data_IF_637673636905
#
_entry.id   IF_637673636905
#
_cell.length_a   1.000
_cell.length_b   1.000
_cell.length_c   1.000
_cell.angle_alpha   90.00
_cell.angle_beta   90.00
_cell.angle_gamma   90.00
#
_symmetry.space_group_name_H-M   'P 1'
#
loop_
_entity.id
_entity.type
_entity.pdbx_description
1 polymer ?
#
# COMPACT_ATOMS: atom_id res chain seq x y z
N UNK A 1 -1.24 -65.78 -63.34
CA UNK A 1 0.14 -64.93 -63.16
C UNK A 1 -0.40 -63.19 -63.27
N UNK A 2 -0.02 -62.81 -62.04
CA UNK A 2 -0.54 -61.57 -61.73
C UNK A 2 0.69 -60.64 -61.17
N UNK A 3 1.05 -59.91 -61.74
CA UNK A 3 2.02 -59.10 -61.21
C UNK A 3 1.72 -57.73 -60.47
N UNK A 4 1.84 -57.70 -59.13
CA UNK A 4 1.99 -56.42 -58.60
C UNK A 4 2.89 -55.58 -58.49
N UNK A 5 2.47 -54.70 -58.88
CA UNK A 5 3.43 -53.21 -58.74
C UNK A 5 3.49 -52.52 -57.61
N UNK A 6 4.17 -52.90 -56.59
CA UNK A 6 4.13 -51.74 -55.33
C UNK A 6 4.63 -50.46 -55.47
N UNK A 7 3.37 -49.76 -55.23
CA UNK A 7 3.93 -48.10 -55.73
C UNK A 7 4.57 -47.63 -54.10
N UNK A 8 5.77 -46.82 -54.30
CA UNK A 8 6.15 -46.59 -53.08
C UNK A 8 5.56 -45.17 -52.77
N UNK A 9 4.91 -45.00 -52.01
CA UNK A 9 4.94 -43.49 -51.58
C UNK A 9 5.26 -42.84 -50.58
N UNK A 10 6.54 -42.06 -51.15
CA UNK A 10 7.65 -41.13 -50.49
C UNK A 10 6.85 -39.97 -49.80
N UNK A 11 6.07 -40.29 -48.63
CA UNK A 11 5.66 -39.13 -47.78
C UNK A 11 7.11 -38.27 -47.40
N UNK A 12 7.32 -37.30 -47.48
CA UNK A 12 8.17 -36.04 -47.54
C UNK A 12 7.63 -35.37 -46.53
N UNK A 13 8.36 -35.59 -45.07
CA UNK A 13 7.49 -34.84 -43.76
C UNK A 13 8.42 -33.03 -44.05
N UNK A 14 7.01 -32.45 -43.80
CA UNK A 14 6.76 -31.19 -44.22
C UNK A 14 7.37 -30.61 -43.02
N UNK A 15 8.82 -30.21 -43.01
CA UNK A 15 8.83 -29.32 -41.46
C UNK A 15 8.74 -27.99 -42.08
N UNK A 16 7.44 -27.60 -41.34
CA UNK A 16 7.42 -26.26 -41.13
C UNK A 16 8.03 -25.53 -40.05
N UNK A 17 9.36 -24.39 -40.54
CA UNK A 17 9.94 -23.77 -39.66
C UNK A 17 9.03 -22.99 -38.66
N UNK A 18 8.60 -23.09 -37.25
CA UNK A 18 7.80 -22.41 -36.05
C UNK A 18 8.62 -21.07 -36.10
N UNK A 19 9.05 -20.19 -36.75
CA UNK A 19 9.10 -19.14 -36.24
C UNK A 19 8.69 -18.65 -35.54
N UNK A 20 8.44 -18.93 -34.30
CA UNK A 20 8.29 -18.23 -33.03
C UNK A 20 8.49 -17.27 -33.15
N UNK A 21 7.21 -16.70 -32.88
CA UNK A 21 6.51 -15.12 -32.42
C UNK A 21 7.96 -14.56 -31.37
N UNK A 22 8.90 -14.41 -31.27
CA UNK A 22 10.04 -14.47 -30.28
C UNK A 22 10.47 -12.88 -30.32
N UNK A 23 10.18 -12.01 -31.51
CA UNK A 23 9.85 -10.76 -30.85
C UNK A 23 8.58 -9.82 -30.62
N UNK A 24 7.97 -10.67 -30.44
CA UNK A 24 6.87 -9.74 -29.33
C UNK A 24 7.28 -10.10 -27.83
N UNK A 25 7.41 -10.54 -27.28
CA UNK A 25 8.33 -10.39 -26.06
C UNK A 25 9.51 -9.70 -25.69
N UNK A 26 10.35 -8.90 -26.35
CA UNK A 26 11.71 -8.76 -26.23
C UNK A 26 11.82 -7.43 -24.79
N UNK A 27 11.77 -8.61 -23.52
CA UNK A 27 11.93 -7.57 -22.69
C UNK A 27 13.47 -7.32 -22.54
N UNK A 28 14.12 -7.04 -23.26
CA UNK A 28 15.83 -7.09 -23.12
C UNK A 28 15.82 -5.22 -23.12
N UNK A 29 15.65 -4.92 -21.92
CA UNK A 29 17.19 -3.96 -21.49
C UNK A 29 16.28 -2.41 -22.40
N UNK A 30 14.73 -2.13 -22.55
CA UNK A 30 14.21 -0.61 -22.66
C UNK A 30 14.50 0.01 -21.37
N UNK A 31 15.16 0.66 -21.68
CA UNK A 31 15.07 1.56 -19.86
C UNK A 31 13.92 2.23 -19.81
N UNK A 32 13.04 1.69 -19.15
CA UNK A 32 11.68 2.32 -18.92
C UNK A 32 11.51 3.90 -19.10
N UNK A 33 10.76 4.04 -19.90
CA UNK A 33 10.27 5.10 -20.84
C UNK A 33 10.32 6.26 -19.68
N UNK A 34 10.67 7.31 -19.67
CA UNK A 34 10.75 8.80 -18.51
C UNK A 34 9.02 9.06 -17.73
N UNK A 35 8.22 8.15 -18.97
CA UNK A 35 6.77 8.40 -18.88
C UNK A 35 6.11 7.11 -18.05
N UNK A 36 6.68 6.03 -17.81
CA UNK A 36 6.66 5.23 -17.05
C UNK A 36 6.78 5.54 -15.60
N UNK A 37 7.48 6.14 -15.32
CA UNK A 37 6.99 7.03 -14.03
C UNK A 37 5.77 7.70 -13.19
N UNK A 38 5.00 7.95 -14.43
CA UNK A 38 4.01 8.58 -14.13
C UNK A 38 2.70 7.86 -13.73
N UNK A 39 3.08 6.34 -13.58
CA UNK A 39 2.10 5.38 -13.17
C UNK A 39 2.71 4.68 -11.97
N UNK A 40 3.54 5.77 -11.25
CA UNK A 40 4.19 5.42 -9.98
C UNK A 40 3.17 5.96 -9.03
N UNK A 41 2.23 4.99 -8.27
CA UNK A 41 1.65 4.73 -7.52
C UNK A 41 1.63 6.37 -6.28
N UNK A 42 2.94 7.03 -6.38
CA UNK A 42 3.33 7.82 -5.63
C UNK A 42 4.59 8.42 -5.86
N UNK A 43 4.91 9.88 -5.63
CA UNK A 43 5.73 11.20 -5.86
C UNK A 43 6.95 10.76 -5.11
N UNK A 44 8.57 11.44 -5.75
CA UNK A 44 9.57 11.53 -4.71
C UNK A 44 8.51 12.47 -3.03
N UNK A 45 8.31 13.55 -3.61
CA UNK A 45 7.88 14.19 -2.38
C UNK A 45 6.72 13.72 -1.38
N UNK A 46 5.84 12.71 -1.90
CA UNK A 46 4.84 12.23 -1.01
C UNK A 46 5.73 10.90 -0.52
N UNK A 47 6.85 10.22 -0.59
CA UNK A 47 7.69 9.47 -0.53
C UNK A 47 8.57 9.95 0.90
N UNK A 48 9.01 11.65 1.16
CA UNK A 48 10.01 12.24 2.07
C UNK A 48 9.02 13.14 2.42
N UNK A 49 7.32 12.82 2.99
CA UNK A 49 6.42 13.38 3.63
C UNK A 49 6.67 13.40 5.11
N UNK A 50 7.14 14.41 5.87
CA UNK A 50 7.49 14.04 7.58
C UNK A 50 8.60 13.37 7.38
N UNK A 51 9.24 12.75 6.84
CA UNK A 51 10.23 11.72 6.90
C UNK A 51 11.76 12.23 7.89
N UNK A 52 12.07 11.51 8.74
CA UNK A 52 12.28 9.75 9.03
C UNK A 52 11.08 9.46 9.93
N UNK A 53 10.19 8.98 9.92
CA UNK A 53 9.43 8.45 10.44
C UNK A 53 8.51 6.94 10.66
N UNK A 54 9.65 6.20 10.08
CA UNK A 54 9.76 4.61 9.92
C UNK A 54 9.75 3.83 11.25
N UNK A 55 9.47 4.49 12.64
CA UNK A 55 9.48 3.88 13.76
C UNK A 55 8.62 4.51 14.65
N UNK A 56 7.84 3.73 16.00
CA UNK A 56 7.34 4.61 16.89
C UNK A 56 8.38 5.56 17.54
N UNK A 57 9.55 5.23 17.54
CA UNK A 57 10.65 6.25 18.22
C UNK A 57 10.53 7.58 17.02
N UNK A 58 11.08 7.52 16.07
CA UNK A 58 10.77 9.25 15.40
C UNK A 58 9.46 9.23 14.68
N UNK A 59 8.70 8.62 15.53
CA UNK A 59 6.85 9.23 14.69
C UNK A 59 7.33 10.80 14.44
N UNK A 60 6.70 11.34 13.06
CA UNK A 60 6.08 12.28 12.98
C UNK A 60 5.37 13.00 13.83
N UNK A 61 5.43 14.01 14.35
CA UNK A 61 4.23 15.51 15.00
C UNK A 61 3.11 15.75 14.15
N UNK A 62 2.15 15.69 14.12
CA UNK A 62 0.88 15.93 13.69
C UNK A 62 0.39 16.47 14.64
N UNK A 63 -0.56 17.55 13.77
CA UNK A 63 -2.04 18.41 14.65
C UNK A 63 -3.44 17.78 13.66
N UNK A 64 -4.72 17.91 13.58
CA UNK A 64 -5.87 17.75 12.57
C UNK A 64 -6.01 18.49 11.82
N UNK A 65 -4.82 19.52 11.51
CA UNK A 65 -5.09 20.32 10.14
C UNK A 65 -4.04 19.58 9.28
N UNK A 66 -3.04 18.48 9.58
CA UNK A 66 -2.14 17.81 8.74
C UNK A 66 -2.98 16.88 7.96
N UNK A 67 -2.96 17.00 6.62
CA UNK A 67 -3.89 15.67 6.08
C UNK A 67 -2.92 15.17 4.88
N UNK A 68 -1.64 14.86 4.60
CA UNK A 68 -0.75 14.27 3.43
C UNK A 68 -1.00 15.25 2.54
N UNK A 69 -1.08 14.87 1.10
CA UNK A 69 -0.13 13.72 0.78
C UNK A 69 0.84 12.56 1.09
N UNK A 70 1.01 11.44 1.94
CA UNK A 70 1.88 10.61 2.16
C UNK A 70 1.50 9.98 1.32
N UNK A 71 2.59 9.07 1.64
CA UNK A 71 2.86 7.37 0.74
C UNK A 71 4.04 6.54 0.91
N UNK A 72 3.34 5.05 1.20
CA UNK A 72 4.15 3.93 1.70
C UNK A 72 4.74 3.69 0.15
N UNK A 73 5.87 3.86 0.33
CA UNK A 73 6.69 3.77 -0.72
C UNK A 73 8.14 2.39 -0.61
N UNK A 74 8.40 2.18 -2.10
CA UNK A 74 9.25 0.76 -2.35
C UNK A 74 10.29 1.47 -1.61
N UNK A 75 11.36 0.27 -0.92
CA UNK A 75 12.56 0.83 -0.52
C UNK A 75 12.92 -0.89 -0.29
N UNK A 76 14.25 -0.99 0.61
CA UNK A 76 15.24 -1.79 0.89
C UNK A 76 14.47 -2.46 1.96
N UNK A 77 14.00 -1.64 2.65
CA UNK A 77 13.10 -2.30 4.02
C UNK A 77 11.40 -1.99 3.64
N UNK A 78 11.25 -2.79 4.60
CA UNK A 78 9.43 -2.23 4.52
C UNK A 78 9.49 -0.64 5.29
N UNK A 79 8.55 0.25 4.35
CA UNK A 79 8.11 1.28 4.86
C UNK A 79 6.90 1.28 5.73
N UNK A 80 7.09 2.33 6.57
CA UNK A 80 5.96 2.58 7.66
C UNK A 80 5.98 3.72 7.93
N UNK A 81 4.96 4.62 8.37
CA UNK A 81 4.75 5.92 8.65
C UNK A 81 3.99 5.93 10.17
N UNK A 82 5.16 6.42 11.22
CA UNK A 82 4.19 6.82 12.12
C UNK A 82 3.93 8.14 12.54
N UNK A 83 3.11 8.39 13.05
CA UNK A 83 2.76 9.87 13.27
C UNK A 83 2.00 9.97 14.76
N UNK A 84 2.72 10.93 15.59
CA UNK A 84 2.56 11.41 16.92
C UNK A 84 1.12 12.29 16.73
N UNK A 85 0.35 12.57 17.90
CA UNK A 85 -0.68 13.22 17.92
C UNK A 85 -1.23 13.36 19.49
N UNK A 86 -1.51 14.77 19.79
CA UNK A 86 -2.23 14.99 21.17
C UNK A 86 -4.01 14.76 21.23
N UNK A 87 -4.36 14.03 22.03
CA UNK A 87 -6.01 14.37 22.32
C UNK A 87 -5.99 15.30 23.19
N UNK A 88 -7.00 16.21 22.74
CA UNK A 88 -6.98 17.36 24.36
C UNK A 88 -8.30 16.65 24.98
N UNK A 89 -8.24 17.41 26.28
CA UNK A 89 -9.00 17.28 27.09
C UNK A 89 -10.65 17.76 26.86
N UNK A 90 -11.50 17.13 27.63
CA UNK A 90 -12.86 17.36 26.62
C UNK A 90 -12.97 16.19 25.53
N UNK A 91 -11.91 15.37 24.93
CA UNK A 91 -12.45 15.03 23.64
C UNK A 91 -13.34 13.52 23.96
N UNK A 92 -14.67 13.45 23.45
CA UNK A 92 -15.63 12.46 23.30
C UNK A 92 -15.49 11.06 22.48
N UNK A 93 -14.81 11.08 21.83
CA UNK A 93 -14.38 10.31 20.37
C UNK A 93 -13.32 11.08 19.42
N UNK A 94 -12.35 9.99 19.32
CA UNK A 94 -11.57 10.74 18.00
C UNK A 94 -11.33 9.46 17.06
N UNK A 95 -11.15 10.10 15.85
CA UNK A 95 -11.26 9.27 14.10
C UNK A 95 -10.04 9.40 13.67
N UNK A 96 -9.77 8.18 13.50
CA UNK A 96 -8.29 8.31 12.65
C UNK A 96 -8.82 7.74 11.64
N UNK A 97 -8.31 8.07 10.36
CA UNK A 97 -8.31 7.65 8.75
C UNK A 97 -7.68 7.93 7.81
N UNK A 98 -7.48 7.20 7.34
CA UNK A 98 -6.32 7.11 5.94
C UNK A 98 -7.31 6.85 5.06
N UNK A 99 -7.18 7.15 3.64
CA UNK A 99 -7.83 7.04 2.40
C UNK A 99 -7.10 6.67 1.17
N UNK A 100 -6.75 5.73 0.72
CA UNK A 100 -6.24 5.55 -0.67
C UNK A 100 -6.47 6.01 -1.47
N UNK A 101 -5.76 6.16 -2.93
CA UNK A 101 -5.78 6.70 -4.41
C UNK A 101 -5.68 6.10 -4.97
N UNK A 102 -5.04 5.26 -4.87
CA UNK A 102 -4.51 4.18 -6.01
C UNK A 102 -4.81 3.01 -5.82
N UNK A 103 -5.77 2.54 -6.04
CA UNK A 103 -6.59 1.11 -6.38
C UNK A 103 -5.56 -0.43 -6.83
N UNK A 104 -4.54 0.06 -7.43
CA UNK A 104 -3.98 -1.19 -8.10
C UNK A 104 -2.44 -0.95 -6.87
N UNK A 105 -2.05 0.23 -6.06
CA UNK A 105 -0.77 -0.04 -5.34
C UNK A 105 -0.77 -0.96 -4.41
N UNK A 106 -1.32 -1.33 -3.86
CA UNK A 106 -1.80 -1.93 -2.67
C UNK A 106 -2.24 -1.36 -1.24
N UNK A 107 -2.88 -2.72 -0.79
CA UNK A 107 -3.17 -1.98 0.68
C UNK A 107 -2.77 -1.83 2.26
N UNK A 108 -3.51 -0.32 2.67
CA UNK A 108 -3.01 -0.55 3.54
C UNK A 108 -3.38 -0.11 4.95
N UNK A 109 -3.03 -0.54 5.99
CA UNK A 109 -3.65 -0.95 7.67
C UNK A 109 -3.45 -0.11 8.23
N UNK A 110 -3.68 0.73 9.00
CA UNK A 110 -4.10 1.49 10.52
C UNK A 110 -3.48 0.58 11.53
N UNK A 111 -2.78 1.02 12.59
CA UNK A 111 -2.79 0.80 14.29
C UNK A 111 -2.54 1.52 14.85
N UNK A 112 -3.06 1.68 16.35
CA UNK A 112 -3.01 2.85 17.24
C UNK A 112 -2.11 2.26 18.39
N UNK A 113 -0.78 3.22 18.96
CA UNK A 113 -0.19 2.59 19.98
C UNK A 113 -0.94 3.54 20.90
N UNK A 114 -0.64 3.57 22.04
CA UNK A 114 -0.14 4.82 23.38
C UNK A 114 0.92 5.33 23.18
N UNK A 115 0.87 6.26 24.08
CA UNK A 115 1.83 6.99 24.20
C UNK A 115 3.23 6.29 24.96
N UNK A 116 2.89 4.75 25.37
CA UNK A 116 4.28 3.77 26.02
C UNK A 116 5.32 2.42 24.57
N UNK A 117 4.19 3.04 23.36
CA UNK A 117 3.95 2.17 22.57
C UNK A 117 2.98 0.38 22.72
N UNK A 118 1.95 0.87 23.39
CA UNK A 118 1.47 -0.79 23.34
C UNK A 118 0.50 -0.72 22.36
N UNK A 119 0.23 -1.64 21.79
CA UNK A 119 -1.07 -1.55 20.57
C UNK A 119 -2.04 -0.99 21.36
N UNK A 120 -2.76 -0.34 21.24
CA UNK A 120 -4.56 -0.08 21.44
C UNK A 120 -5.93 -0.57 20.28
N UNK A 121 -5.55 -0.41 19.09
CA UNK A 121 -6.30 -0.63 17.97
C UNK A 121 -5.75 -0.82 16.99
N UNK A 122 -6.56 -1.24 15.96
CA UNK A 122 -6.39 -1.32 14.94
C UNK A 122 -6.96 -1.35 13.82
N UNK A 123 -7.18 -1.70 12.48
CA UNK A 123 -7.92 -1.26 11.35
C UNK A 123 -7.41 -1.90 10.40
N UNK A 124 -7.94 -3.20 9.45
CA UNK A 124 -7.29 -4.22 8.38
C UNK A 124 -8.32 -4.59 8.27
N UNK A 125 -8.55 -4.23 6.17
CA UNK A 125 -8.97 -4.93 5.43
C UNK A 125 -8.70 -4.59 3.91
N UNK A 126 -9.66 -4.97 3.22
CA UNK A 126 -9.24 -4.99 1.71
C UNK A 126 -9.99 -3.12 1.13
N UNK A 127 -10.42 -2.26 1.64
CA UNK A 127 -10.76 -1.16 1.95
C UNK A 127 -10.10 -0.11 1.25
N UNK A 128 -10.39 0.68 0.64
CA UNK A 128 -9.61 2.04 0.23
C UNK A 128 -9.41 2.90 1.00
N UNK A 129 -10.36 2.35 1.90
CA UNK A 129 -10.30 3.58 4.03
C UNK A 129 -10.30 2.43 4.56
N UNK A 130 -9.41 3.04 5.39
CA UNK A 130 -8.86 2.04 7.01
C UNK A 130 -9.21 3.18 7.99
N UNK A 131 -10.44 3.02 8.99
CA UNK A 131 -10.98 3.85 9.96
C UNK A 131 -10.95 3.50 11.51
N UNK A 132 -10.15 4.28 12.47
CA UNK A 132 -10.04 3.54 13.62
C UNK A 132 -11.00 4.93 14.09
N UNK A 133 -12.26 4.27 14.88
CA UNK A 133 -12.98 5.35 15.55
C UNK A 133 -13.60 5.11 16.89
N UNK A 134 -12.93 6.12 17.20
CA UNK A 134 -12.18 5.96 19.30
C UNK A 134 -13.52 6.07 20.18
N UNK A 135 -14.43 5.45 20.52
CA UNK A 135 -15.37 6.17 21.36
C UNK A 135 -15.72 5.07 22.39
N UNK A 136 -16.72 5.94 23.67
CA UNK A 136 -17.45 5.01 24.50
C UNK A 136 -18.17 4.10 23.78
N UNK A 137 -18.44 2.25 24.12
CA UNK A 137 -18.90 1.17 23.35
C UNK A 137 -18.63 1.37 21.84
N UNK A 138 -17.42 1.59 21.79
CA UNK A 138 -17.12 1.43 20.35
C UNK A 138 -16.35 -0.57 20.57
N UNK A 139 -16.32 -1.08 19.71
CA UNK A 139 -15.97 -2.16 19.36
C UNK A 139 -14.51 -2.97 19.49
N UNK A 140 -13.87 -1.66 18.73
CA UNK A 140 -13.00 -1.96 17.79
C UNK A 140 -11.51 -1.22 18.45
N UNK A 141 -12.16 0.32 18.77
CA UNK A 141 -11.31 1.20 19.19
C UNK A 141 -12.11 2.09 20.38
N UNK A 142 -11.29 1.70 22.14
CA UNK A 142 -12.00 2.39 22.89
C UNK A 142 -12.00 3.32 23.07
N UNK A 143 -12.79 4.01 23.82
CA UNK A 143 -12.88 5.79 24.45
C UNK A 143 -11.40 6.02 24.56
N UNK A 144 -10.36 6.89 24.27
CA UNK A 144 -9.13 7.15 24.29
C UNK A 144 -9.04 8.46 25.62
N UNK A 145 -8.49 8.51 26.21
CA UNK A 145 -8.16 9.35 27.29
C UNK A 145 -7.10 10.58 26.47
N UNK A 146 -7.76 11.77 27.42
CA UNK A 146 -6.56 12.97 26.68
C UNK A 146 -4.87 12.60 27.20
N UNK A 147 -4.59 12.18 25.86
CA UNK A 147 -2.97 11.96 25.72
C UNK A 147 -1.93 11.90 24.76
N UNK A 148 -0.73 11.84 24.45
CA UNK A 148 -0.40 11.57 23.36
C UNK A 148 -0.42 9.74 23.00
N UNK A 149 -0.39 10.18 21.56
CA UNK A 149 -1.05 8.56 20.71
C UNK A 149 -0.03 8.67 19.34
N UNK A 150 -0.22 7.69 18.95
CA UNK A 150 1.07 7.58 17.70
C UNK A 150 -0.08 5.96 16.93
N UNK A 151 -0.28 6.56 15.92
CA UNK A 151 -0.48 5.87 14.75
C UNK A 151 0.21 5.23 13.92
N UNK A 152 0.36 3.88 12.91
CA UNK A 152 1.08 3.62 11.99
C UNK A 152 0.55 3.45 10.79
N UNK A 153 0.74 3.51 9.49
CA UNK A 153 -0.03 3.37 8.29
C UNK A 153 1.70 2.17 7.79
N UNK A 154 1.07 1.28 7.80
CA UNK A 154 1.78 -0.08 7.07
C UNK A 154 1.34 -0.39 5.73
N UNK A 155 1.52 -1.52 4.82
CA UNK A 155 1.62 -2.64 4.13
C UNK A 155 0.93 -3.51 4.39
N UNK A 156 -0.68 -3.49 4.22
CA UNK A 156 -1.73 -4.48 4.83
C UNK A 156 -1.13 -5.80 3.83
N UNK A 157 -0.32 -6.28 2.61
CA UNK A 157 0.62 -7.35 2.49
C UNK A 157 1.51 -6.64 2.04
N UNK A 158 2.84 -7.32 2.02
CA UNK A 158 4.17 -7.40 2.19
C UNK A 158 4.45 -6.96 0.79
N UNK A 159 5.05 -5.45 0.41
CA UNK A 159 5.49 -4.78 -0.99
C UNK A 159 4.44 -4.39 -1.10
N UNK A 160 3.14 -4.00 -0.46
CA UNK A 160 2.39 -2.84 -0.98
C UNK A 160 3.42 -1.75 -0.96
N UNK A 161 2.70 -1.09 -2.23
CA UNK A 161 3.19 0.62 -2.12
C UNK A 161 1.71 1.36 -2.44
N UNK A 162 2.08 2.50 -1.90
CA UNK A 162 0.34 3.53 -2.00
C UNK A 162 0.90 4.05 -2.03
N UNK A 163 0.02 5.51 -2.37
CA UNK A 163 -0.22 6.98 -1.88
C UNK A 163 -1.68 6.98 -0.76
N UNK A 164 -1.45 7.88 0.10
CA UNK A 164 -2.64 7.75 1.13
C UNK A 164 -2.75 9.80 1.24
N UNK A 165 -4.14 9.39 1.91
CA UNK A 165 -4.45 11.11 2.63
C UNK A 165 -4.60 10.47 3.98
N UNK A 166 -4.42 11.47 5.35
CA UNK A 166 -5.05 11.01 6.66
C UNK A 166 -5.65 11.74 6.96
N UNK A 167 -6.61 11.81 8.27
CA UNK A 167 -7.25 12.59 9.30
C UNK A 167 -7.36 12.21 10.87
N UNK A 168 -6.96 13.45 11.45
CA UNK A 168 -7.13 13.05 12.61
C UNK A 168 -8.55 13.96 13.47
N UNK A 169 -9.46 13.17 13.69
CA UNK A 169 -10.66 14.49 14.27
C UNK A 169 -11.23 14.20 15.16
N UNK A 170 -11.22 15.19 16.17
CA UNK A 170 -12.09 14.72 17.66
C UNK A 170 -13.49 15.70 17.71
N UNK A 171 -14.51 14.84 18.06
CA UNK A 171 -15.38 15.43 18.62
C UNK A 171 -15.65 15.42 20.41
N UNK A 172 -15.45 16.68 20.77
CA UNK A 172 -15.80 17.06 22.59
C UNK A 172 -17.05 16.47 23.02
N UNK A 173 -16.79 16.23 24.06
CA UNK A 173 -18.04 16.00 25.07
C UNK A 173 -19.30 16.95 24.83
#
# INVERSE_FOLDING_TARGET
MVRECAACLLVLPLVLPVAGCSWLLDFSDRAIPADARLDAPYTLAECSYKEPDDSFATAAAITAADTGPAAICAGTTEDHDFYRFTIPPGTARVQIRISTTYRVGGDLDLRLYDRTGAPVARSTGFADDEVLDCATGALVCPRLAADDYVFEVYPGVTGSVNRYTFAVAFTPM
#
